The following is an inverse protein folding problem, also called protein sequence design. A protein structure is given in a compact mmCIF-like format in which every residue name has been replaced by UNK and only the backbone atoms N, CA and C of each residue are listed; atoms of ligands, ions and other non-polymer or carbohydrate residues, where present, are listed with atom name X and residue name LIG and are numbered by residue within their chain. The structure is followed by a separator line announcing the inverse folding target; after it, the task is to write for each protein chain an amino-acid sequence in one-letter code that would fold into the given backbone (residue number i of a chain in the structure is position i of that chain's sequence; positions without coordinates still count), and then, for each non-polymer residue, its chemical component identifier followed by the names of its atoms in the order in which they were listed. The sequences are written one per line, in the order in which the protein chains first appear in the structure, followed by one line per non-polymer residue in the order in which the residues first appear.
data_IF_213018054154
#
_entry.id   IF_213018054154
#
_cell.length_a   1.000
_cell.length_b   1.000
_cell.length_c   1.000
_cell.angle_alpha   90.00
_cell.angle_beta   90.00
_cell.angle_gamma   90.00
#
_symmetry.space_group_name_H-M   'P 1'
#
loop_
_entity.id
_entity.type
_entity.pdbx_description
1 polymer ?
#
# COMPACT_ATOMS: atom_id res chain seq x y z
N UNK A 1 -9.13 -3.91 -25.19
CA UNK A 1 -8.51 -3.50 -23.56
C UNK A 1 -9.63 -2.49 -23.27
N UNK A 2 -10.40 -2.56 -22.51
CA UNK A 2 -10.69 -1.71 -20.97
C UNK A 2 -9.78 -0.95 -20.81
N UNK A 3 -10.04 0.75 -21.40
CA UNK A 3 -8.45 1.68 -20.65
C UNK A 3 -8.54 1.84 -19.15
N UNK A 4 -7.24 1.53 -18.70
CA UNK A 4 -7.35 1.74 -17.43
C UNK A 4 -7.90 3.41 -17.07
N UNK A 5 -8.60 3.55 -15.57
CA UNK A 5 -9.08 4.80 -15.36
C UNK A 5 -8.34 5.53 -14.60
N UNK A 6 -7.36 5.02 -14.42
CA UNK A 6 -5.78 5.49 -14.00
C UNK A 6 -5.02 6.09 -14.34
N UNK A 7 -4.71 5.44 -15.41
CA UNK A 7 -3.37 6.25 -16.77
C UNK A 7 -4.64 6.94 -17.51
N UNK A 8 -5.84 7.18 -17.73
CA UNK A 8 -6.65 8.04 -18.51
C UNK A 8 -7.16 9.26 -17.31
N UNK A 9 -6.40 8.90 -16.45
CA UNK A 9 -6.49 10.72 -15.37
C UNK A 9 -4.91 10.70 -15.50
N UNK A 10 -4.31 10.35 -15.54
CA UNK A 10 -2.60 10.93 -15.98
C UNK A 10 -2.74 11.58 -17.47
N UNK A 11 -3.21 10.94 -18.22
CA UNK A 11 -3.34 11.38 -19.64
C UNK A 11 -4.43 12.73 -19.75
N UNK A 12 -5.20 12.81 -19.18
CA UNK A 12 -6.14 14.24 -18.65
C UNK A 12 -5.83 14.92 -18.10
N UNK A 13 -4.70 14.68 -17.00
CA UNK A 13 -3.84 15.65 -16.38
C UNK A 13 -3.05 16.17 -17.02
N UNK A 14 -1.90 15.30 -17.71
CA UNK A 14 -1.16 15.94 -18.81
C UNK A 14 -1.68 17.05 -20.13
N UNK A 15 -2.90 16.51 -20.51
CA UNK A 15 -3.48 17.24 -21.28
C UNK A 15 -4.30 18.50 -21.03
N UNK A 16 -4.20 18.83 -19.53
CA UNK A 16 -4.63 20.18 -19.34
C UNK A 16 -3.18 21.20 -18.69
N UNK A 17 -2.34 20.52 -18.43
CA UNK A 17 -0.96 21.34 -18.05
C UNK A 17 -1.02 22.06 -19.08
N UNK A 18 -0.44 23.81 -18.59
CA UNK A 18 -0.39 24.77 -20.02
C UNK A 18 0.53 25.63 -19.52
N UNK A 19 1.45 25.58 -17.91
CA UNK A 19 2.73 26.12 -17.10
C UNK A 19 2.49 26.85 -16.38
N UNK A 20 0.98 26.98 -16.08
CA UNK A 20 0.58 27.68 -14.87
C UNK A 20 -0.80 26.71 -14.10
N UNK A 21 -1.14 25.79 -14.75
CA UNK A 21 -2.06 25.26 -14.38
C UNK A 21 -1.47 24.07 -13.13
N UNK A 22 -1.03 23.33 -13.56
CA UNK A 22 -0.19 22.66 -13.06
C UNK A 22 0.43 22.83 -11.69
N UNK A 23 1.20 24.17 -11.16
CA UNK A 23 1.72 24.48 -10.40
C UNK A 23 1.06 24.66 -8.91
N UNK A 24 -0.26 24.13 -8.64
CA UNK A 24 -0.86 24.18 -7.37
C UNK A 24 -1.84 22.29 -7.78
N UNK A 25 -2.10 22.24 -6.24
CA UNK A 25 -3.06 21.50 -5.62
C UNK A 25 -4.04 21.10 -6.74
N UNK A 26 -3.79 20.16 -7.84
CA UNK A 26 -4.96 20.19 -8.70
C UNK A 26 -5.62 18.83 -8.78
N UNK A 27 -4.84 17.39 -8.00
CA UNK A 27 -5.40 16.02 -8.24
C UNK A 27 -4.68 15.84 -6.64
N UNK A 28 -5.17 15.31 -6.24
CA UNK A 28 -5.26 14.87 -4.31
C UNK A 28 -5.71 12.85 -4.51
N UNK A 29 -5.58 12.26 -4.02
CA UNK A 29 -5.60 11.21 -3.76
C UNK A 29 -5.39 10.34 -2.39
N UNK A 30 -6.26 10.34 -0.96
CA UNK A 30 -6.17 10.53 0.31
C UNK A 30 -6.37 9.04 0.49
N UNK A 31 -6.00 8.45 1.68
CA UNK A 31 -6.69 7.66 2.74
C UNK A 31 -7.57 8.59 3.48
N UNK A 32 -8.70 7.63 3.98
CA UNK A 32 -9.41 8.40 4.90
C UNK A 32 -9.88 7.43 6.44
N UNK A 33 -10.06 7.73 7.44
CA UNK A 33 -10.00 7.30 9.28
C UNK A 33 -10.90 5.70 9.19
N UNK A 34 -11.45 6.25 8.68
CA UNK A 34 -12.91 5.13 8.30
C UNK A 34 -12.59 4.64 6.71
N UNK A 35 -11.57 3.10 6.79
CA UNK A 35 -11.09 2.89 5.89
C UNK A 35 -11.70 3.21 4.32
N UNK A 36 -10.92 3.95 3.47
CA UNK A 36 -11.37 4.35 2.15
C UNK A 36 -10.39 5.41 1.86
N UNK A 37 -11.51 5.91 0.69
CA UNK A 37 -10.60 6.73 -0.67
C UNK A 37 -10.69 7.98 -0.24
N UNK A 38 -10.43 9.18 -0.36
CA UNK A 38 -10.71 10.33 -1.00
C UNK A 38 -10.13 10.83 -2.35
N UNK A 39 -10.60 11.35 -3.31
CA UNK A 39 -10.31 12.33 -3.92
C UNK A 39 -10.29 13.90 -4.82
N UNK A 40 -9.79 14.59 -4.66
CA UNK A 40 -10.24 15.54 -5.06
C UNK A 40 -9.69 16.21 -6.50
N UNK A 41 -10.25 16.62 -7.52
CA UNK A 41 -9.55 17.18 -8.78
C UNK A 41 -10.30 18.66 -8.27
N UNK A 42 -9.14 19.40 -8.81
CA UNK A 42 -9.60 20.97 -8.85
C UNK A 42 -9.89 21.16 -10.17
N UNK A 43 -11.04 21.96 -10.49
CA UNK A 43 -11.62 21.94 -11.80
C UNK A 43 -10.79 23.69 -12.33
N UNK A 44 -10.54 23.81 -11.34
CA UNK A 44 -10.70 25.58 -11.52
C UNK A 44 -10.26 25.94 -12.79
N UNK A 45 -9.70 26.42 -13.86
CA UNK A 45 -9.40 27.12 -15.19
C UNK A 45 -9.37 26.16 -15.95
N UNK A 46 -10.43 24.81 -16.08
CA UNK A 46 -10.61 24.00 -17.14
C UNK A 46 -12.08 23.86 -17.55
N UNK A 47 -11.53 23.42 -18.79
CA UNK A 47 -13.29 23.41 -19.82
C UNK A 47 -14.39 22.77 -18.36
N UNK A 48 -14.18 22.38 -17.30
CA UNK A 48 -15.17 21.51 -16.69
C UNK A 48 -15.43 22.41 -15.47
N UNK A 49 -14.44 23.62 -15.50
CA UNK A 49 -15.27 24.51 -14.15
C UNK A 49 -16.88 25.28 -13.65
N UNK A 50 -17.32 24.70 -15.37
CA UNK A 50 -18.60 24.90 -14.59
C UNK A 50 -19.80 24.23 -15.45
N UNK A 51 -19.38 22.81 -15.51
CA UNK A 51 -19.85 21.76 -16.18
C UNK A 51 -20.63 20.75 -15.01
N UNK A 52 -21.72 21.10 -14.93
CA UNK A 52 -22.80 20.57 -14.23
C UNK A 52 -22.36 19.61 -13.88
N UNK A 53 -22.50 18.84 -12.69
CA UNK A 53 -22.77 17.11 -12.45
C UNK A 53 -23.87 16.94 -11.19
N UNK A 54 -24.29 15.73 -11.36
CA UNK A 54 -25.62 15.09 -10.76
C UNK A 54 -24.79 14.53 -9.64
N UNK A 55 -24.42 15.29 -8.55
CA UNK A 55 -24.16 14.68 -7.41
C UNK A 55 -24.75 13.37 -6.81
N UNK A 56 -23.63 12.02 -6.90
CA UNK A 56 -23.42 10.87 -6.03
C UNK A 56 -23.79 10.78 -4.49
N UNK A 57 -24.88 9.98 -4.36
CA UNK A 57 -24.43 9.87 -2.65
C UNK A 57 -25.04 8.42 -2.56
N UNK A 58 -24.19 7.37 -3.12
CA UNK A 58 -24.56 5.79 -2.62
C UNK A 58 -23.86 5.50 -1.42
N UNK A 59 -25.30 6.20 -0.39
CA UNK A 59 -24.91 5.80 0.94
C UNK A 59 -24.72 3.94 1.23
N UNK A 60 -23.67 3.30 1.51
CA UNK A 60 -23.53 1.82 1.21
C UNK A 60 -24.28 0.85 2.09
N UNK A 61 -24.38 -0.42 0.93
CA UNK A 61 -24.84 -1.52 2.18
C UNK A 61 -24.08 -1.35 3.38
N UNK A 62 -22.79 -1.16 3.60
CA UNK A 62 -21.64 -1.46 4.74
C UNK A 62 -21.16 -0.26 4.98
N UNK A 63 -20.31 -0.46 5.86
CA UNK A 63 -19.09 0.75 6.29
C UNK A 63 -17.94 0.96 5.57
N UNK A 64 -17.86 -0.25 4.28
CA UNK A 64 -16.69 -0.35 3.33
C UNK A 64 -17.18 -0.25 2.04
N UNK A 65 -18.45 -0.20 1.78
CA UNK A 65 -19.46 -0.16 0.61
C UNK A 65 -19.59 0.94 -0.23
N UNK A 66 -19.43 2.14 -0.04
CA UNK A 66 -20.37 3.58 -0.06
C UNK A 66 -19.28 4.66 -1.17
N UNK A 67 -20.28 5.04 -1.35
CA UNK A 67 -19.52 6.13 -2.46
C UNK A 67 -20.51 7.43 -2.30
N UNK A 68 -19.83 8.49 -2.67
CA UNK A 68 -20.00 9.59 -2.72
C UNK A 68 -19.39 10.61 -3.51
N UNK A 69 -19.40 11.25 -4.57
CA UNK A 69 -19.45 12.35 -5.64
C UNK A 69 -19.84 13.16 -5.95
N UNK A 70 -19.55 14.65 -5.57
CA UNK A 70 -20.21 16.18 -5.43
C UNK A 70 -19.04 17.08 -6.25
N UNK A 71 -19.66 18.41 -6.93
CA UNK A 71 -18.23 19.48 -7.00
C UNK A 71 -18.93 20.22 -6.38
N UNK A 72 -17.92 21.16 -5.40
CA UNK A 72 -17.90 21.78 -4.55
C UNK A 72 -16.47 22.58 -4.74
N UNK A 73 -16.88 23.95 -4.93
CA UNK A 73 -16.12 25.64 -4.99
C UNK A 73 -14.98 24.71 -6.41
N UNK A 74 -15.39 24.64 -7.42
CA UNK A 74 -14.74 24.13 -8.54
C UNK A 74 -14.05 23.00 -8.37
N UNK A 75 -14.71 22.29 -7.47
CA UNK A 75 -13.50 20.72 -7.33
C UNK A 75 -14.71 19.35 -6.85
N UNK A 76 -14.25 18.39 -8.30
CA UNK A 76 -14.58 17.38 -8.39
C UNK A 76 -14.17 16.80 -6.77
N UNK A 77 -14.91 16.54 -5.65
CA UNK A 77 -14.48 15.65 -4.83
C UNK A 77 -15.35 14.66 -4.46
N UNK A 78 -14.76 13.84 -3.83
CA UNK A 78 -15.46 12.51 -3.84
C UNK A 78 -14.53 11.99 -2.56
N UNK A 79 -15.51 10.59 -1.85
CA UNK A 79 -15.41 9.88 -1.12
C UNK A 79 -15.63 8.34 -1.02
N UNK A 80 -15.00 7.87 -0.99
CA UNK A 80 -15.44 5.89 -1.13
C UNK A 80 -14.88 5.03 0.30
N UNK A 81 -15.70 3.70 0.13
CA UNK A 81 -14.66 2.72 0.75
C UNK A 81 -13.24 2.12 -0.19
N UNK A 82 -13.29 1.47 0.66
CA UNK A 82 -11.51 0.55 0.42
C UNK A 82 -11.69 0.39 -1.08
N UNK A 83 -13.26 -0.47 -1.91
CA UNK A 83 -13.35 -1.44 -3.05
C UNK A 83 -13.04 -0.48 -4.22
N UNK A 84 -13.87 1.02 -3.73
CA UNK A 84 -15.04 1.40 -4.34
C UNK A 84 -13.66 2.90 -5.46
N UNK A 85 -12.65 3.04 -5.25
CA UNK A 85 -11.37 4.07 -5.75
C UNK A 85 -12.16 3.87 -7.23
N UNK A 86 -12.12 2.58 -7.75
CA UNK A 86 -11.85 2.44 -9.53
C UNK A 86 -13.25 2.89 -9.80
N UNK A 87 -14.46 2.80 -8.77
CA UNK A 87 -15.99 3.16 -9.35
C UNK A 87 -15.85 4.57 -9.37
N UNK A 88 -15.19 5.16 -8.59
CA UNK A 88 -14.95 6.81 -8.46
C UNK A 88 -14.42 7.20 -9.54
N UNK A 89 -13.06 6.49 -10.11
CA UNK A 89 -12.28 7.23 -11.23
C UNK A 89 -13.13 7.10 -12.72
N UNK A 90 -14.02 6.02 -12.62
CA UNK A 90 -14.75 5.80 -13.67
C UNK A 90 -16.13 6.96 -13.85
N UNK A 91 -16.68 7.19 -12.56
CA UNK A 91 -18.00 8.43 -12.76
C UNK A 91 -16.59 9.49 -13.05
N UNK A 92 -15.60 9.89 -12.45
CA UNK A 92 -15.38 11.04 -13.04
C UNK A 92 -14.85 11.13 -14.50
N UNK A 93 -14.45 10.37 -15.40
CA UNK A 93 -13.87 9.70 -16.45
C UNK A 93 -15.41 10.06 -17.55
N UNK A 94 -16.50 9.28 -17.09
CA UNK A 94 -18.09 9.45 -18.10
C UNK A 94 -18.02 10.37 -18.36
N UNK A 95 -18.09 11.21 -16.25
CA UNK A 95 -18.55 12.68 -16.40
C UNK A 95 -17.83 13.43 -17.38
N UNK A 96 -16.52 13.60 -17.66
CA UNK A 96 -15.67 14.50 -18.84
C UNK A 96 -16.37 13.91 -20.05
N UNK A 97 -16.16 12.92 -20.46
CA UNK A 97 -16.38 12.03 -21.72
C UNK A 97 -17.70 12.60 -22.10
N UNK A 98 -18.99 12.89 -21.07
CA UNK A 98 -20.11 13.29 -21.17
C UNK A 98 -20.88 11.48 -22.14
N UNK A 99 -20.53 10.84 -21.42
CA UNK A 99 -20.76 9.10 -21.18
C UNK A 99 -22.00 8.58 -20.22
N UNK A 100 -22.90 8.08 -20.70
CA UNK A 100 -24.26 7.58 -19.48
C UNK A 100 -23.37 6.59 -18.87
N UNK A 101 -23.17 6.73 -17.15
CA UNK A 101 -23.13 6.16 -16.34
C UNK A 101 -24.31 5.16 -15.46
N UNK A 102 -24.11 4.19 -15.63
CA UNK A 102 -24.98 3.01 -14.71
C UNK A 102 -24.08 2.69 -13.88
N UNK A 103 -24.02 2.86 -12.74
CA UNK A 103 -23.11 2.49 -11.39
C UNK A 103 -23.28 1.25 -11.10
N UNK A 104 -24.81 0.25 -11.04
CA UNK A 104 -24.95 -0.51 -11.21
C UNK A 104 -24.78 -1.21 -11.95
N UNK A 105 -24.88 -1.05 -13.06
CA UNK A 105 -24.14 -2.13 -13.95
C UNK A 105 -22.73 -2.14 -14.23
N UNK A 106 -22.25 -0.83 -14.24
CA UNK A 106 -20.85 -1.07 -14.45
C UNK A 106 -20.09 -1.52 -12.92
N UNK A 107 -20.14 -1.64 -11.51
CA UNK A 107 -20.32 -2.36 -10.76
C UNK A 107 -20.13 -3.75 -10.83
N UNK A 108 -20.99 -4.27 -11.43
CA UNK A 108 -20.66 -5.72 -12.02
C UNK A 108 -19.97 -6.33 -12.73
N UNK A 109 -19.83 -5.41 -14.11
CA UNK A 109 -18.17 -5.34 -14.79
C UNK A 109 -16.88 -5.21 -13.91
N UNK A 110 -17.13 -4.18 -13.14
CA UNK A 110 -15.61 -4.20 -12.64
C UNK A 110 -15.71 -5.10 -11.93
N UNK A 111 -16.32 -6.21 -11.20
CA UNK A 111 -15.77 -7.42 -10.35
C UNK A 111 -15.95 -8.33 -11.09
N UNK A 112 -16.17 -8.24 -12.52
CA UNK A 112 -16.31 -9.45 -13.13
C UNK A 112 -14.54 -9.05 -14.54
N UNK A 113 -14.29 -8.15 -14.29
CA UNK A 113 -12.35 -7.83 -15.16
C UNK A 113 -11.07 -7.30 -14.12
N UNK A 114 -11.65 -7.69 -12.85
CA UNK A 114 -10.28 -8.31 -12.38
C UNK A 114 -9.00 -8.98 -12.45
N UNK A 115 -8.79 -8.98 -13.29
CA UNK A 115 -7.70 -9.71 -13.84
C UNK A 115 -6.71 -9.60 -14.50
N UNK A 116 -6.24 -8.29 -13.98
CA UNK A 116 -4.53 -7.39 -14.80
C UNK A 116 -4.10 -7.06 -13.74
N UNK A 117 -3.10 -7.07 -13.96
CA UNK A 117 -1.43 -6.71 -13.09
C UNK A 117 -1.82 -5.43 -12.78
N UNK A 118 -2.70 -4.63 -12.30
CA UNK A 118 -2.71 -3.32 -12.29
C UNK A 118 -2.14 -2.72 -10.47
N UNK A 119 -0.67 -3.04 -10.77
CA UNK A 119 0.18 -1.81 -9.49
C UNK A 119 -0.81 -1.02 -8.59
N UNK A 120 -1.66 -0.30 -9.07
CA UNK A 120 -2.35 0.77 -8.50
C UNK A 120 -3.92 -0.02 -7.89
N UNK A 121 -4.30 -1.17 -7.97
CA UNK A 121 -5.12 -1.96 -7.57
C UNK A 121 -4.48 -2.46 -6.35
N UNK A 122 -3.14 -3.60 -6.64
CA UNK A 122 -2.42 -3.64 -5.79
C UNK A 122 -1.71 -2.70 -4.42
N UNK A 123 -1.30 -1.93 -5.01
CA UNK A 123 -1.77 -0.95 -3.93
C UNK A 123 -2.86 -0.32 -2.76
N UNK A 124 -3.97 -0.55 -3.36
CA UNK A 124 -5.07 -0.40 -2.55
C UNK A 124 -5.36 -1.55 -1.76
N UNK A 125 -5.07 -2.61 -2.31
CA UNK A 125 -5.19 -3.82 -1.56
C UNK A 125 -3.90 -4.06 -0.51
N UNK A 126 -3.26 -3.48 -0.85
CA UNK A 126 -1.93 -3.18 0.49
C UNK A 126 -2.55 -2.33 1.31
N UNK A 127 -2.81 -1.12 0.94
CA UNK A 127 -3.70 -0.48 2.33
C UNK A 127 -4.55 -1.10 3.01
N UNK A 128 -5.22 -1.86 2.36
CA UNK A 128 -6.75 -2.80 2.88
C UNK A 128 -5.94 -3.78 3.96
N UNK A 129 -5.46 -4.19 3.80
CA UNK A 129 -4.24 -5.26 4.33
C UNK A 129 -3.71 -5.02 6.11
N UNK A 130 -3.07 -3.19 5.99
CA UNK A 130 -2.77 -3.09 6.70
C UNK A 130 -3.88 -2.14 7.47
N UNK A 131 -4.86 -2.21 7.40
CA UNK A 131 -5.60 -1.80 8.04
C UNK A 131 -6.45 -2.55 9.04
N UNK A 132 -5.91 -2.27 10.35
CA UNK A 132 -6.12 -2.91 11.59
C UNK A 132 -7.28 -2.41 12.88
N UNK A 133 -7.91 -1.02 12.70
CA UNK A 133 -8.84 -0.63 13.63
C UNK A 133 -8.07 0.79 14.28
N UNK A 134 -6.77 0.54 14.11
CA UNK A 134 -6.04 1.97 14.54
C UNK A 134 -4.94 2.45 13.54
N UNK A 135 -4.40 1.75 12.52
CA UNK A 135 -3.48 2.02 11.81
C UNK A 135 -4.22 3.27 10.43
N UNK A 136 -5.32 3.08 10.30
CA UNK A 136 -5.83 4.13 9.38
C UNK A 136 -6.69 4.94 9.75
N UNK A 137 -6.27 5.38 11.04
CA UNK A 137 -6.59 6.69 11.76
C UNK A 137 -5.21 7.79 11.86
N UNK A 138 -4.31 6.98 11.64
CA UNK A 138 -3.35 7.85 11.94
C UNK A 138 -2.39 8.01 10.75
N UNK A 139 -2.14 6.71 9.96
CA UNK A 139 -1.50 6.61 8.69
C UNK A 139 -2.08 6.27 7.44
N UNK A 140 -1.45 6.45 6.26
CA UNK A 140 -2.23 5.78 5.13
C UNK A 140 -1.12 6.25 3.63
N UNK A 141 -1.98 6.06 2.89
CA UNK A 141 -1.62 6.70 1.48
C UNK A 141 -2.05 7.89 0.90
N UNK A 142 -0.96 8.31 0.52
CA UNK A 142 -1.49 9.65 -0.72
C UNK A 142 -0.42 10.02 -1.48
N UNK A 143 -1.64 10.12 -2.62
CA UNK A 143 -1.10 10.82 -4.18
C UNK A 143 -1.41 11.88 -4.75
N UNK A 144 -0.78 12.83 -5.01
CA UNK A 144 -1.10 14.46 -4.91
C UNK A 144 -0.12 14.43 -6.48
N UNK A 145 -0.10 15.81 -7.26
CA UNK A 145 0.29 16.39 -8.79
C UNK A 145 1.34 17.11 -8.13
N UNK A 146 2.31 17.28 -8.78
CA UNK A 146 3.79 18.62 -8.37
C UNK A 146 3.56 19.55 -9.58
N UNK A 147 4.59 20.50 -8.99
CA UNK A 147 4.61 22.09 -9.98
C UNK A 147 5.29 21.18 -11.32
N UNK A 148 6.11 20.75 -11.49
CA UNK A 148 6.82 20.47 -12.81
C UNK A 148 5.91 19.20 -13.39
N UNK A 149 5.25 18.92 -13.83
CA UNK A 149 4.22 17.78 -14.18
C UNK A 149 4.56 16.51 -13.85
N UNK A 150 4.18 15.96 -12.91
CA UNK A 150 4.85 14.39 -12.27
C UNK A 150 3.78 14.77 -10.86
N UNK A 151 4.25 13.26 -10.34
CA UNK A 151 3.46 12.72 -8.89
C UNK A 151 4.08 12.73 -8.26
N UNK A 152 3.35 13.02 -6.59
CA UNK A 152 4.41 12.56 -5.51
C UNK A 152 3.51 11.76 -5.01
N UNK A 153 3.62 10.31 -4.61
CA UNK A 153 3.27 9.09 -3.80
C UNK A 153 4.04 9.24 -2.12
N UNK A 154 3.40 9.60 -1.33
CA UNK A 154 3.95 8.96 0.40
C UNK A 154 2.70 7.65 0.73
N UNK A 155 3.76 6.97 1.35
CA UNK A 155 3.01 5.75 2.03
C UNK A 155 3.55 5.71 3.29
N UNK A 156 2.61 5.73 4.47
CA UNK A 156 3.60 5.64 5.66
C UNK A 156 3.43 4.05 6.23
N UNK A 157 4.95 3.98 6.65
CA UNK A 157 5.36 2.44 6.62
C UNK A 157 5.31 2.21 8.19
N UNK A 158 5.23 2.96 9.64
CA UNK A 158 4.84 2.69 10.83
C UNK A 158 3.89 1.61 11.30
N UNK A 159 4.52 1.21 11.95
CA UNK A 159 3.70 0.02 12.25
C UNK A 159 2.72 -1.23 11.25
N UNK A 160 3.91 -1.26 10.14
CA UNK A 160 3.37 -2.06 8.74
C UNK A 160 5.06 -2.92 8.82
N UNK A 161 5.26 -4.07 8.42
CA UNK A 161 6.26 -4.94 7.99
C UNK A 161 7.41 -3.91 7.80
N UNK A 162 7.76 -3.21 7.58
CA UNK A 162 8.14 -2.27 6.34
C UNK A 162 9.24 -0.92 7.18
N UNK A 163 8.30 -1.06 8.38
CA UNK A 163 8.50 -0.09 9.33
C UNK A 163 10.47 0.63 9.53
N UNK A 164 11.15 -0.85 9.23
CA UNK A 164 12.32 -1.03 9.78
C UNK A 164 13.35 -1.44 8.52
N UNK A 165 12.56 -1.82 7.11
CA UNK A 165 12.96 -2.41 6.17
C UNK A 165 14.23 -1.29 5.33
N UNK A 166 15.12 -1.84 4.84
CA UNK A 166 16.09 -1.09 4.12
C UNK A 166 16.02 -0.95 2.48
N UNK A 167 15.67 0.12 2.57
CA UNK A 167 15.26 0.39 1.54
C UNK A 167 16.83 1.41 0.11
N UNK A 168 16.80 0.72 -0.71
CA UNK A 168 18.26 2.09 -1.49
C UNK A 168 17.73 2.43 -2.10
N UNK A 169 17.61 3.59 -2.04
CA UNK A 169 17.49 5.33 -2.85
C UNK A 169 17.69 4.28 -4.50
N UNK A 170 16.46 5.05 -5.28
CA UNK A 170 15.89 4.69 -6.66
C UNK A 170 16.23 6.05 -7.46
N UNK A 171 17.53 6.28 -7.75
CA UNK A 171 17.20 7.68 -8.96
C UNK A 171 17.49 7.20 -10.40
N UNK A 172 16.46 7.46 -10.94
CA UNK A 172 16.18 7.49 -12.32
C UNK A 172 16.04 8.42 -13.33
N UNK A 173 16.83 9.43 -13.85
CA UNK A 173 16.82 10.99 -14.52
C UNK A 173 16.74 10.24 -16.22
N UNK A 174 15.85 10.28 -16.77
CA UNK A 174 16.00 10.12 -18.32
C UNK A 174 15.71 11.74 -19.44
N UNK A 175 14.73 12.24 -18.85
CA UNK A 175 14.45 13.33 -19.44
C UNK A 175 13.90 14.54 -17.88
N UNK A 176 13.42 15.52 -18.25
CA UNK A 176 12.35 16.45 -17.82
C UNK A 176 11.31 16.16 -17.37
N UNK A 177 10.69 15.01 -17.91
CA UNK A 177 9.25 14.16 -18.30
C UNK A 177 9.28 13.43 -17.84
N UNK A 178 10.33 12.36 -17.68
CA UNK A 178 10.58 10.83 -17.85
C UNK A 178 11.77 10.98 -16.83
N UNK A 179 10.92 10.40 -15.29
CA UNK A 179 12.47 10.07 -14.28
C UNK A 179 11.47 9.84 -13.28
N UNK A 180 12.33 9.00 -12.12
CA UNK A 180 11.79 8.47 -10.68
C UNK A 180 13.04 8.73 -9.84
N UNK A 181 12.35 9.14 -8.51
CA UNK A 181 12.85 9.13 -7.54
C UNK A 181 12.10 8.85 -5.98
N UNK A 182 12.72 7.84 -5.91
CA UNK A 182 12.18 7.01 -4.79
C UNK A 182 13.17 6.43 -3.42
N UNK A 183 12.39 6.84 -2.16
CA UNK A 183 13.33 7.25 -1.28
C UNK A 183 12.51 6.59 -0.03
N UNK A 184 13.50 5.76 1.25
CA UNK A 184 12.42 5.63 2.67
C UNK A 184 12.78 6.65 3.28
N UNK A 185 12.28 7.68 4.02
CA UNK A 185 12.61 8.40 5.38
C UNK A 185 11.79 8.23 5.86
N UNK A 186 12.35 8.72 7.51
CA UNK A 186 11.20 9.04 8.28
C UNK A 186 9.69 8.13 8.68
N UNK A 187 10.29 6.73 8.29
CA UNK A 187 9.19 5.47 8.15
C UNK A 187 7.88 5.96 7.24
N UNK A 188 8.43 6.64 5.76
CA UNK A 188 7.60 6.85 5.20
C UNK A 188 8.62 6.83 3.15
N UNK A 189 7.65 5.73 2.93
CA UNK A 189 8.34 5.44 1.70
C UNK A 189 7.39 6.95 0.66
N UNK A 190 8.48 7.39 -0.16
CA UNK A 190 7.81 9.26 -1.12
C UNK A 190 8.93 8.28 -2.43
N UNK A 191 7.88 8.86 -3.17
CA UNK A 191 7.99 8.08 -5.00
C UNK A 191 7.79 9.43 -5.41
N UNK A 192 8.79 10.15 -6.44
CA UNK A 192 8.48 11.30 -7.30
C UNK A 192 8.42 10.90 -8.67
N UNK A 193 7.47 11.16 -9.43
CA UNK A 193 7.88 10.47 -10.98
C UNK A 193 7.75 11.90 -11.86
N UNK A 194 8.06 12.06 -13.14
CA UNK A 194 7.29 12.61 -13.90
C UNK A 194 5.54 12.04 -14.65
N UNK A 195 4.70 12.77 -15.13
CA UNK A 195 3.38 12.34 -15.21
C UNK A 195 3.07 11.17 -15.44
N UNK A 196 3.83 10.54 -16.38
CA UNK A 196 3.77 8.71 -17.15
C UNK A 196 4.29 7.89 -16.31
N UNK A 197 5.15 8.25 -15.09
CA UNK A 197 6.24 7.00 -14.44
C UNK A 197 5.68 6.87 -13.03
N UNK A 198 4.09 7.19 -13.17
CA UNK A 198 3.78 6.58 -11.45
C UNK A 198 3.82 4.72 -11.54
N UNK A 199 3.23 4.40 -12.71
CA UNK A 199 3.25 3.09 -12.79
C UNK A 199 4.67 2.38 -12.34
N UNK A 200 5.81 2.90 -12.62
CA UNK A 200 7.19 2.79 -12.61
C UNK A 200 7.48 2.72 -10.87
N UNK A 201 6.68 3.69 -10.06
CA UNK A 201 7.08 3.97 -8.68
C UNK A 201 6.38 2.97 -8.28
N UNK A 202 4.94 2.60 -8.62
CA UNK A 202 4.21 1.77 -7.89
C UNK A 202 4.54 0.06 -7.83
N UNK A 203 5.29 -0.02 -9.00
CA UNK A 203 6.02 -1.02 -8.92
C UNK A 203 7.07 -1.52 -8.30
N UNK A 204 8.16 -0.45 -8.09
CA UNK A 204 8.91 -0.19 -6.90
C UNK A 204 8.62 -0.75 -5.87
N UNK A 205 8.02 -0.02 -5.25
CA UNK A 205 7.08 0.13 -4.08
C UNK A 205 6.71 -1.32 -3.87
N UNK A 206 6.27 -1.95 -4.72
CA UNK A 206 5.32 -3.22 -4.56
C UNK A 206 6.34 -4.18 -4.74
N UNK A 207 7.50 -4.31 -5.73
CA UNK A 207 8.93 -5.15 -5.72
C UNK A 207 9.38 -5.13 -4.42
N UNK A 208 9.73 -3.93 -4.02
CA UNK A 208 10.05 -4.25 -2.52
C UNK A 208 9.40 -4.76 -1.27
N UNK A 209 8.21 -4.41 -1.46
CA UNK A 209 7.09 -5.07 -0.40
C UNK A 209 7.53 -6.84 -0.55
N UNK A 210 7.46 -6.95 -1.83
CA UNK A 210 7.78 -8.71 -2.26
C UNK A 210 8.82 -9.34 -1.09
N UNK A 211 9.44 -8.47 -1.88
CA UNK A 211 11.27 -8.99 -1.18
C UNK A 211 11.61 -8.28 0.12
N UNK A 212 10.69 -7.68 1.08
CA UNK A 212 10.66 -8.09 2.42
C UNK A 212 9.85 -8.73 3.30
N UNK A 213 8.92 -9.67 2.37
CA UNK A 213 7.74 -10.69 2.73
C UNK A 213 8.62 -11.51 3.14
N UNK A 214 7.91 -12.55 4.17
CA UNK A 214 8.37 -13.64 4.55
C UNK A 214 8.58 -14.96 3.72
N UNK A 215 9.79 -15.47 3.48
CA UNK A 215 9.54 -16.42 2.59
C UNK A 215 8.85 -17.53 2.91
N UNK A 216 8.44 -18.03 4.48
CA UNK A 216 8.35 -18.91 5.15
C UNK A 216 7.13 -18.29 5.76
N UNK A 217 6.63 -18.99 6.16
CA UNK A 217 5.21 -18.49 7.10
C UNK A 217 5.56 -18.82 8.75
N UNK A 218 5.87 -18.06 9.76
CA UNK A 218 5.94 -17.59 11.00
C UNK A 218 5.01 -19.03 11.63
N UNK A 219 5.71 -19.37 12.74
CA UNK A 219 5.02 -20.59 13.48
C UNK A 219 4.66 -20.07 14.85
N UNK A 220 5.40 -19.19 15.35
CA UNK A 220 5.18 -19.05 16.34
C UNK A 220 5.00 -17.04 16.88
N UNK A 221 4.04 -17.09 18.37
CA UNK A 221 3.89 -15.74 18.25
C UNK A 221 4.50 -15.11 19.38
N UNK A 222 4.44 -13.93 19.66
CA UNK A 222 4.88 -12.87 21.39
C UNK A 222 4.30 -13.78 22.20
N UNK A 223 4.34 -13.96 23.27
CA UNK A 223 4.64 -14.62 24.07
C UNK A 223 3.89 -16.37 23.84
N UNK A 224 3.72 -16.49 22.66
CA UNK A 224 3.65 -18.50 23.19
C UNK A 224 4.30 -18.97 23.99
N UNK A 225 4.35 -19.92 25.03
CA UNK A 225 5.33 -20.71 25.29
C UNK A 225 5.64 -21.96 24.77
N UNK A 226 6.77 -21.93 24.66
CA UNK A 226 7.33 -23.26 23.65
C UNK A 226 8.72 -24.16 24.79
N UNK A 227 8.54 -25.71 24.13
CA UNK A 227 9.44 -26.37 24.86
C UNK A 227 10.53 -26.70 23.70
N UNK A 228 11.77 -26.26 24.11
CA UNK A 228 13.02 -26.80 22.99
C UNK A 228 12.66 -28.49 23.17
N UNK A 229 12.21 -29.12 21.79
CA UNK A 229 12.73 -30.34 21.70
C UNK A 229 14.14 -30.90 22.45
N UNK A 230 13.86 -31.97 22.95
CA UNK A 230 14.85 -33.49 22.74
C UNK A 230 15.95 -33.70 22.07
N UNK A 231 15.82 -33.22 20.64
CA UNK A 231 16.25 -33.79 19.93
C UNK A 231 17.83 -32.31 19.03
N UNK A 232 17.51 -31.54 19.77
CA UNK A 232 18.01 -30.26 19.51
C UNK A 232 19.42 -29.89 20.44
N UNK A 233 20.45 -29.35 19.35
CA UNK A 233 21.45 -29.27 19.78
C UNK A 233 21.84 -28.80 21.45
N UNK A 234 22.20 -29.17 22.46
CA UNK A 234 22.61 -29.22 23.47
C UNK A 234 22.94 -27.35 23.86
N UNK A 235 23.23 -27.06 22.78
CA UNK A 235 23.67 -25.28 23.04
C UNK A 235 22.43 -24.61 22.80
N UNK A 236 21.00 -25.22 22.64
CA UNK A 236 19.71 -24.57 22.94
C UNK A 236 18.94 -24.92 24.26
N UNK A 237 19.37 -26.05 24.68
CA UNK A 237 18.77 -26.10 26.11
C UNK A 237 17.84 -27.18 25.84
N UNK A 238 17.49 -28.54 25.63
CA UNK A 238 16.65 -29.14 25.05
C UNK A 238 15.92 -29.61 26.65
N UNK A 239 14.78 -29.67 26.21
CA UNK A 239 13.81 -29.77 27.17
C UNK A 239 13.10 -28.85 28.20
N UNK A 240 13.78 -27.69 27.94
CA UNK A 240 13.49 -26.52 28.77
C UNK A 240 12.52 -25.66 28.82
N UNK A 241 11.51 -25.02 29.34
CA UNK A 241 10.62 -24.00 28.79
C UNK A 241 10.82 -22.78 28.44
N UNK A 242 10.33 -21.74 27.72
CA UNK A 242 10.43 -20.79 27.56
C UNK A 242 9.49 -19.78 26.94
N UNK A 243 9.30 -19.07 26.78
CA UNK A 243 8.24 -17.76 26.24
C UNK A 243 9.17 -17.58 25.10
N UNK A 244 8.32 -16.69 24.07
CA UNK A 244 8.95 -16.15 22.82
C UNK A 244 9.00 -14.81 23.16
N UNK A 245 9.82 -14.17 23.03
CA UNK A 245 10.17 -12.69 23.08
C UNK A 245 10.73 -12.09 21.94
N UNK A 246 10.92 -12.94 20.66
CA UNK A 246 11.36 -12.02 19.90
C UNK A 246 11.57 -13.13 18.60
N UNK A 247 11.31 -12.38 17.33
CA UNK A 247 11.32 -13.71 16.04
C UNK A 247 11.95 -12.79 14.82
N UNK A 248 12.81 -13.09 14.52
CA UNK A 248 13.58 -13.06 12.44
C UNK A 248 13.59 -13.90 12.04
N UNK A 249 13.20 -13.86 10.87
CA UNK A 249 13.61 -15.24 9.48
C UNK A 249 15.17 -14.65 9.48
N UNK A 250 15.65 -15.85 8.78
CA UNK A 250 16.89 -16.56 8.68
C UNK A 250 16.81 -15.51 6.80
N UNK A 251 17.79 -14.63 7.04
CA UNK A 251 17.96 -14.24 5.47
C UNK A 251 19.33 -14.10 5.22
N UNK A 252 20.45 -15.27 5.90
CA UNK A 252 21.71 -15.22 5.57
C UNK A 252 22.11 -16.85 5.24
N UNK A 253 22.96 -16.77 4.94
CA UNK A 253 23.44 -18.68 4.82
C UNK A 253 24.31 -18.77 6.17
N UNK A 254 24.78 -18.03 6.46
CA UNK A 254 26.07 -18.05 7.77
C UNK A 254 24.99 -18.31 8.70
N UNK A 255 23.88 -17.25 9.02
CA UNK A 255 22.91 -17.79 10.07
C UNK A 255 22.55 -18.45 10.18
N UNK A 256 21.56 -19.35 8.34
CA UNK A 256 20.88 -20.52 8.54
C UNK A 256 22.13 -21.79 8.75
N UNK A 257 23.34 -21.32 8.82
CA UNK A 257 24.35 -22.54 9.15
C UNK A 257 24.69 -22.22 10.49
N UNK A 258 24.78 -21.56 11.30
CA UNK A 258 24.74 -21.38 12.36
C UNK A 258 23.77 -21.74 13.23
N UNK A 259 22.38 -21.63 13.12
CA UNK A 259 21.33 -22.33 13.87
C UNK A 259 20.64 -23.92 13.32
N UNK A 260 21.65 -24.32 12.56
CA UNK A 260 21.53 -26.01 11.81
C UNK A 260 19.49 -25.78 10.69
N UNK A 261 19.29 -24.53 10.47
CA UNK A 261 18.31 -24.29 9.42
C UNK A 261 18.79 -23.70 8.15
N UNK A 262 17.17 -23.56 7.53
CA UNK A 262 17.66 -23.10 5.99
C UNK A 262 17.21 -21.94 6.09
N UNK A 263 17.32 -20.90 4.85
CA UNK A 263 16.95 -19.41 4.42
C UNK A 263 15.00 -19.73 4.45
N UNK A 264 15.15 -18.98 4.87
CA UNK A 264 13.21 -18.69 5.12
C UNK A 264 12.81 -19.07 6.33
N UNK A 265 13.35 -19.92 7.17
CA UNK A 265 13.22 -20.35 8.89
C UNK A 265 13.07 -19.23 9.34
N UNK A 266 12.59 -19.56 10.66
CA UNK A 266 12.28 -18.60 11.49
C UNK A 266 13.30 -18.46 13.17
N UNK A 267 14.04 -17.74 13.36
CA UNK A 267 14.65 -17.86 14.82
C UNK A 267 14.24 -16.73 15.92
N UNK A 268 13.63 -17.79 17.02
CA UNK A 268 13.02 -17.06 18.16
C UNK A 268 14.21 -17.25 19.05
N UNK A 269 13.51 -15.94 19.37
CA UNK A 269 14.51 -15.35 21.13
C UNK A 269 13.31 -15.73 22.24
N UNK A 270 13.95 -17.06 22.39
CA UNK A 270 13.34 -17.43 23.75
C UNK A 270 13.70 -17.04 25.73
N UNK A 271 13.03 -16.54 25.94
CA UNK A 271 13.24 -16.01 27.64
C UNK A 271 12.63 -17.14 28.42
N UNK A 272 13.68 -18.04 29.19
CA UNK A 272 13.46 -18.66 30.67
C UNK A 272 13.14 -18.64 31.48
N UNK A 273 12.35 -18.91 32.40
CA UNK A 273 12.41 -19.09 33.52
C UNK A 273 13.59 -18.35 34.54
N UNK A 274 14.80 -18.59 34.48
CA UNK A 274 15.64 -18.09 34.62
C UNK A 274 16.37 -17.07 34.32
N UNK A 275 15.18 -15.94 33.40
CA UNK A 275 15.71 -15.03 33.07
C UNK A 275 16.71 -14.80 31.44
N UNK A 276 17.63 -16.50 31.50
CA UNK A 276 18.40 -16.08 30.21
C UNK A 276 17.67 -16.48 28.98
N UNK A 277 18.64 -15.39 28.15
CA UNK A 277 17.93 -15.06 26.67
C UNK A 277 18.24 -16.04 25.86
N UNK A 278 18.25 -16.64 24.84
CA UNK A 278 18.94 -18.07 23.79
C UNK A 278 18.09 -17.81 22.59
N UNK A 279 18.61 -17.50 21.42
CA UNK A 279 17.85 -17.69 20.02
C UNK A 279 17.84 -19.25 19.73
N UNK A 280 16.86 -19.47 19.15
CA UNK A 280 16.36 -21.23 18.60
C UNK A 280 15.71 -20.95 17.29
N UNK A 281 16.67 -22.01 16.44
CA UNK A 281 15.37 -22.13 15.21
C UNK A 281 14.33 -22.81 15.66
N UNK A 282 13.28 -22.19 14.98
CA UNK A 282 11.73 -22.79 15.21
C UNK A 282 11.20 -24.20 15.04
N UNK A 283 12.55 -24.70 14.03
CA UNK A 283 12.61 -26.45 14.12
C UNK A 283 12.69 -27.18 15.15
N UNK A 284 13.65 -26.47 15.93
CA UNK A 284 13.77 -27.31 17.42
C UNK A 284 12.84 -26.49 18.40
N UNK A 285 11.66 -26.08 18.62
CA UNK A 285 10.70 -25.98 18.92
C UNK A 285 9.45 -26.29 18.93
N UNK A 286 8.24 -26.76 20.29
CA UNK A 286 6.81 -27.32 20.45
C UNK A 286 6.26 -26.16 21.06
N UNK A 287 4.89 -26.10 20.29
CA UNK A 287 4.03 -25.55 21.52
C UNK A 287 4.15 -26.07 22.89
N UNK A 288 3.94 -25.67 23.58
CA UNK A 288 3.90 -25.52 25.55
C UNK A 288 2.06 -25.58 25.52
N UNK A 289 1.87 -26.20 26.15
CA UNK A 289 0.16 -26.10 26.31
C UNK A 289 0.28 -24.98 27.86
#
# INVERSE_FOLDING_TARGET
MEEDDFLWLQQWYQDNCNKDWETGDRIQLRTLDNPGWWLAINLKDTELANKNFQEIKDIGRSEENWTVCKIRDTKFDSACGVENLPGVLKVFRHWVENESFDFTLENIKIKENLMIEDDFLWLQQWYQDNCDGDWEHTYGVSLENIDNPGWSLIIDLNETDLEYANFQEIKIDRSEEDWILCTVKNTKFEGRCGVRNLPEVLKVFRHWVIENEPSKNNEYAWNDYVIIKQDAPEQFCPGEIGVVCGMSEIKFEDIAKKYQSELGDWIYLIKFETGREFRVAGRFLERYP
#
